data_IF_176091954683
#
_entry.id   IF_176091954683
#
_cell.length_a   1.000
_cell.length_b   1.000
_cell.length_c   1.000
_cell.angle_alpha   90.00
_cell.angle_beta   90.00
_cell.angle_gamma   90.00
#
_symmetry.space_group_name_H-M   'P 1'
#
loop_
_entity.id
_entity.type
_entity.pdbx_description
1 polymer ?
#
# COMPACT_ATOMS: atom_id res chain seq x y z
N UNK A 1 9.80 1.42 3.39
CA UNK A 1 8.49 0.89 2.44
C UNK A 1 8.81 2.50 1.51
N UNK A 2 8.72 1.50 -0.14
CA UNK A 2 8.28 2.66 -1.21
C UNK A 2 6.65 2.72 -1.65
N UNK A 3 6.03 4.09 -1.79
CA UNK A 3 4.86 4.15 -2.49
C UNK A 3 5.10 4.03 -3.66
N UNK A 4 4.24 3.27 -4.43
CA UNK A 4 4.46 3.14 -5.34
C UNK A 4 2.41 2.33 -6.11
N UNK A 5 2.72 2.86 -7.29
CA UNK A 5 0.77 1.71 -7.70
C UNK A 5 1.36 0.13 -8.18
N UNK A 6 2.85 0.63 -9.29
CA UNK A 6 3.01 -0.98 -10.13
C UNK A 6 4.24 -1.98 -9.52
N UNK A 7 4.09 -3.12 -10.12
CA UNK A 7 4.97 -3.72 -9.64
C UNK A 7 6.40 -3.50 -9.89
N UNK A 8 6.50 -2.70 -10.93
CA UNK A 8 7.73 -1.59 -11.65
C UNK A 8 7.88 -0.49 -11.73
N UNK A 9 8.95 -0.07 -12.22
CA UNK A 9 9.23 1.40 -12.57
C UNK A 9 8.85 1.63 -13.89
N UNK A 10 8.51 0.95 -14.59
CA UNK A 10 8.65 1.42 -16.13
C UNK A 10 7.44 2.41 -16.18
N UNK A 11 6.57 2.52 -16.29
CA UNK A 11 4.89 3.33 -16.51
C UNK A 11 5.69 5.26 -15.97
N UNK A 12 6.02 5.30 -14.56
CA UNK A 12 6.11 6.35 -13.92
C UNK A 12 7.97 6.94 -14.13
N UNK A 13 9.05 6.17 -14.44
CA UNK A 13 10.09 6.38 -13.87
C UNK A 13 10.90 6.05 -15.47
N UNK A 14 9.68 5.42 -16.02
CA UNK A 14 10.65 4.69 -17.49
C UNK A 14 11.81 4.20 -17.03
N UNK A 15 11.81 3.08 -16.33
CA UNK A 15 12.86 1.84 -15.66
C UNK A 15 12.25 0.86 -15.47
N UNK A 16 12.59 0.17 -16.71
CA UNK A 16 12.42 -1.87 -16.62
C UNK A 16 13.06 -2.50 -15.55
N UNK A 17 12.67 -2.09 -13.66
CA UNK A 17 13.19 -2.61 -12.75
C UNK A 17 12.44 -3.34 -12.25
N UNK A 18 11.70 -4.61 -11.65
CA UNK A 18 10.74 -5.34 -10.58
C UNK A 18 11.09 -4.28 -8.96
N UNK A 19 10.02 -4.03 -8.44
CA UNK A 19 10.38 -2.97 -7.40
C UNK A 19 10.83 -4.05 -6.17
N UNK A 20 9.86 -5.33 -5.90
CA UNK A 20 10.73 -6.32 -5.21
C UNK A 20 12.13 -6.82 -5.16
N UNK A 21 12.61 -6.49 -6.30
CA UNK A 21 14.01 -6.46 -6.54
C UNK A 21 14.70 -6.15 -6.51
N UNK A 22 14.55 -4.77 -6.15
CA UNK A 22 15.50 -3.21 -6.05
C UNK A 22 15.29 -2.90 -4.41
N UNK A 23 17.14 -2.55 -4.44
CA UNK A 23 16.94 -2.29 -3.07
C UNK A 23 16.58 -0.44 -2.87
N UNK A 24 16.20 -0.03 -1.18
CA UNK A 24 15.59 1.05 -0.72
C UNK A 24 16.84 1.98 -2.24
N UNK A 25 17.87 2.07 -1.93
CA UNK A 25 18.89 3.14 -2.30
C UNK A 25 18.62 3.03 -4.01
N UNK A 26 18.95 2.16 -4.43
CA UNK A 26 18.22 1.93 -6.17
C UNK A 26 16.70 2.39 -6.20
N UNK A 27 16.16 2.34 -5.40
CA UNK A 27 13.98 3.00 -6.14
C UNK A 27 14.65 4.68 -5.64
N UNK A 28 15.28 4.96 -4.72
CA UNK A 28 14.95 6.42 -4.12
C UNK A 28 16.05 7.15 -5.32
N UNK A 29 16.73 6.77 -6.30
CA UNK A 29 16.78 7.46 -7.46
C UNK A 29 16.18 7.49 -8.35
N UNK A 30 15.25 6.83 -8.89
CA UNK A 30 14.59 6.82 -9.82
C UNK A 30 13.24 8.24 -9.74
N UNK A 31 13.18 9.17 -10.79
CA UNK A 31 13.02 9.84 -11.28
C UNK A 31 11.65 9.72 -12.33
N UNK A 32 10.23 9.77 -11.58
CA UNK A 32 8.79 9.79 -11.83
C UNK A 32 8.30 10.66 -12.63
N UNK A 33 9.09 11.38 -13.58
CA UNK A 33 8.38 12.33 -14.52
C UNK A 33 8.27 11.85 -15.61
N UNK A 34 8.49 10.52 -16.04
CA UNK A 34 8.35 10.12 -17.52
C UNK A 34 7.02 10.71 -18.04
N UNK A 35 5.96 11.15 -17.81
CA UNK A 35 4.56 11.06 -18.19
C UNK A 35 4.57 12.51 -18.49
N UNK A 36 5.45 13.38 -17.44
CA UNK A 36 5.14 14.90 -17.21
C UNK A 36 6.52 16.43 -17.54
N UNK A 37 6.44 16.14 -18.97
CA UNK A 37 7.36 17.11 -19.48
C UNK A 37 8.03 17.81 -19.20
N UNK A 38 6.86 18.81 -18.89
CA UNK A 38 6.62 20.35 -18.10
C UNK A 38 6.89 20.30 -16.45
N UNK A 39 7.24 19.34 -15.70
CA UNK A 39 7.52 19.24 -14.74
C UNK A 39 9.25 19.63 -14.25
N UNK A 40 9.14 21.10 -13.96
CA UNK A 40 10.67 21.56 -13.55
C UNK A 40 11.49 20.56 -12.62
N UNK A 41 11.27 19.90 -11.64
CA UNK A 41 12.10 18.85 -10.75
C UNK A 41 12.06 17.58 -10.27
N UNK A 42 12.85 17.41 -10.55
CA UNK A 42 13.46 15.78 -10.29
C UNK A 42 12.24 15.19 -9.02
N UNK A 43 11.47 14.25 -9.44
CA UNK A 43 10.65 13.65 -8.50
C UNK A 43 10.75 12.13 -7.79
N UNK A 44 11.49 11.97 -6.93
CA UNK A 44 12.31 10.39 -6.55
C UNK A 44 11.15 9.58 -6.28
N UNK A 45 11.28 8.48 -6.29
CA UNK A 45 10.46 7.04 -5.48
C UNK A 45 10.11 7.65 -4.50
N UNK A 46 8.95 7.84 -3.78
CA UNK A 46 8.75 8.45 -2.48
C UNK A 46 8.80 7.02 -1.59
N UNK A 47 9.32 7.25 0.06
CA UNK A 47 9.34 6.82 1.08
C UNK A 47 8.20 6.51 1.97
N UNK A 48 7.28 5.91 2.32
CA UNK A 48 6.25 5.79 3.57
C UNK A 48 6.54 6.72 4.27
N UNK A 49 7.49 6.68 5.09
CA UNK A 49 7.72 7.91 5.96
C UNK A 49 7.49 9.11 5.76
N UNK A 50 8.66 9.27 4.03
CA UNK A 50 8.43 10.96 3.82
C UNK A 50 6.50 11.39 3.19
N UNK A 51 6.13 10.20 2.78
CA UNK A 51 4.70 10.98 2.45
C UNK A 51 4.46 11.20 3.70
N UNK A 52 4.38 10.20 4.70
CA UNK A 52 3.05 10.53 6.19
C UNK A 52 3.71 11.82 6.79
N UNK A 53 5.05 11.76 6.66
CA UNK A 53 5.51 13.48 6.82
C UNK A 53 4.51 14.84 6.34
N UNK A 54 4.67 14.31 5.07
CA UNK A 54 3.91 15.51 4.55
C UNK A 54 2.31 15.10 4.64
N UNK A 55 0.94 14.26 5.50
CA UNK A 55 0.28 14.17 5.58
C UNK A 55 0.07 15.32 6.75
N UNK A 56 -0.58 16.04 6.34
CA UNK A 56 -1.34 17.34 8.06
C UNK A 56 -3.00 16.75 7.90
N UNK A 57 -3.60 16.69 9.18
CA UNK A 57 -5.09 16.83 9.20
C UNK A 57 -5.83 16.10 8.63
N UNK A 58 -5.51 15.54 8.32
CA UNK A 58 -6.03 14.02 7.67
C UNK A 58 -7.47 12.65 8.89
N UNK A 59 -8.25 13.14 8.88
CA UNK A 59 -9.37 12.12 9.65
C UNK A 59 -9.28 11.11 9.48
N UNK A 60 -8.82 10.05 8.37
CA UNK A 60 -8.65 8.97 7.86
C UNK A 60 -7.37 8.87 6.63
N UNK A 61 -6.72 7.89 6.72
CA UNK A 61 -5.67 7.45 5.58
C UNK A 61 -5.72 5.76 5.42
N UNK A 62 -5.75 5.56 3.95
CA UNK A 62 -5.63 4.30 3.62
C UNK A 62 -4.06 4.56 3.30
N UNK A 63 -3.76 3.15 3.50
CA UNK A 63 -2.66 2.47 3.38
C UNK A 63 -2.64 1.01 2.41
N UNK A 64 -3.03 0.93 1.22
CA UNK A 64 -2.84 -0.42 0.95
C UNK A 64 -1.43 -0.80 0.34
N UNK A 65 -1.40 -1.96 1.07
CA UNK A 65 -0.62 -2.79 0.83
C UNK A 65 -0.54 -4.15 -0.65
N UNK A 66 0.31 -3.65 -1.23
CA UNK A 66 0.17 -4.99 -2.68
C UNK A 66 0.85 -6.33 -1.78
N UNK A 67 -0.07 -7.35 -3.50
CA UNK A 67 0.24 -8.52 -3.10
C UNK A 67 1.84 -8.94 -2.81
N UNK A 68 2.20 -9.89 -2.15
CA UNK A 68 3.45 -10.79 -1.67
C UNK A 68 3.47 -11.95 -2.05
N UNK A 69 4.93 -12.71 -2.18
CA UNK A 69 4.96 -13.83 -3.13
C UNK A 69 4.70 -15.21 -1.90
N UNK A 70 5.06 -15.02 -0.81
CA UNK A 70 4.42 -15.72 0.36
C UNK A 70 4.44 -15.21 1.73
N UNK A 71 3.78 -15.93 2.74
CA UNK A 71 3.58 -15.74 4.22
C UNK A 71 4.47 -15.00 4.65
N UNK A 72 6.15 -15.58 4.75
CA UNK A 72 7.05 -14.85 5.09
C UNK A 72 7.61 -13.80 5.33
N UNK A 73 7.15 -13.19 3.76
CA UNK A 73 7.52 -11.83 3.07
C UNK A 73 6.47 -10.68 3.78
N UNK A 74 4.96 -11.24 3.55
CA UNK A 74 3.97 -10.65 4.26
C UNK A 74 4.24 -10.32 5.74
N UNK A 75 4.63 -11.13 6.62
CA UNK A 75 5.12 -10.92 8.06
C UNK A 75 6.26 -10.28 8.29
N UNK A 76 7.12 -10.21 7.65
CA UNK A 76 7.90 -9.30 7.38
C UNK A 76 7.90 -8.08 7.32
N UNK A 77 7.08 -7.86 6.09
CA UNK A 77 6.17 -6.65 5.37
C UNK A 77 6.05 -5.45 6.54
N UNK A 78 4.76 -6.69 7.09
CA UNK A 78 3.75 -6.16 7.95
C UNK A 78 4.13 -5.13 9.49
N UNK A 79 5.61 -6.16 9.65
CA UNK A 79 6.14 -5.83 10.84
C UNK A 79 7.03 -4.74 11.06
N UNK A 80 7.47 -4.32 9.35
CA UNK A 80 8.01 -3.19 8.66
C UNK A 80 7.24 -1.82 8.93
N UNK A 81 5.93 -1.94 8.53
CA UNK A 81 4.81 -0.97 8.15
C UNK A 81 4.32 -0.72 9.54
N UNK A 82 3.86 -1.79 10.56
CA UNK A 82 3.79 -1.45 12.01
C UNK A 82 4.89 -0.38 12.65
N UNK A 83 5.96 -0.57 12.31
CA UNK A 83 7.38 0.31 12.58
C UNK A 83 7.00 1.88 12.37
N UNK A 84 6.92 1.52 10.57
CA UNK A 84 6.98 3.47 10.03
C UNK A 84 5.53 3.90 10.51
N UNK A 85 4.75 2.75 10.48
CA UNK A 85 2.97 3.69 10.94
C UNK A 85 3.20 4.14 12.73
N UNK A 86 3.74 3.86 13.19
CA UNK A 86 3.82 4.21 14.41
C UNK A 86 3.46 5.63 15.04
N UNK A 87 2.21 5.93 15.46
CA UNK A 87 1.94 6.85 15.84
C UNK A 87 0.71 7.51 14.83
N UNK A 88 0.19 6.62 14.17
CA UNK A 88 -0.79 6.70 13.14
C UNK A 88 -2.45 6.10 13.79
N UNK A 89 -2.26 4.97 14.72
CA UNK A 89 -2.60 3.91 14.71
C UNK A 89 -4.58 4.58 14.57
N UNK A 90 -4.53 5.54 14.57
CA UNK A 90 -6.17 6.31 15.12
C UNK A 90 -7.14 6.76 13.39
N UNK A 91 -5.95 7.20 12.67
CA UNK A 91 -6.53 7.82 10.95
C UNK A 91 -5.56 6.63 10.35
N UNK A 92 -5.54 6.00 10.16
CA UNK A 92 -4.43 4.44 8.85
C UNK A 92 -5.53 3.82 9.43
N UNK A 93 -5.86 2.85 8.03
CA UNK A 93 -6.71 2.10 8.14
C UNK A 93 -5.63 1.43 6.95
N UNK A 94 -4.86 -0.29 7.15
CA UNK A 94 -4.07 -0.74 6.61
C UNK A 94 -5.47 -1.86 5.53
N UNK A 95 -5.31 -1.43 4.41
CA UNK A 95 -6.43 -2.40 3.08
C UNK A 95 -5.27 -3.62 1.86
N UNK A 96 -5.82 -4.05 2.11
CA UNK A 96 -4.83 -4.88 0.69
C UNK A 96 -5.82 -6.45 0.05
N UNK A 97 -5.82 -6.27 -1.36
CA UNK A 97 -6.19 -7.59 -1.89
C UNK A 97 -5.68 -8.81 -1.17
N UNK A 98 -4.75 -8.96 -1.29
CA UNK A 98 -4.33 -9.96 -0.55
C UNK A 98 -4.04 -10.75 0.74
N UNK A 99 -4.72 -11.42 0.93
CA UNK A 99 -5.08 -12.27 2.31
C UNK A 99 -4.07 -12.88 3.50
N UNK A 100 -2.97 -12.79 2.40
CA UNK A 100 -1.61 -13.29 3.54
C UNK A 100 -1.45 -11.77 4.17
N UNK A 101 -1.20 -10.70 3.56
CA UNK A 101 -1.27 -9.62 4.49
C UNK A 101 -2.09 -9.60 5.83
N UNK A 102 -3.77 -9.36 5.83
CA UNK A 102 -4.41 -9.63 6.74
C UNK A 102 -4.81 -10.43 7.51
N UNK A 103 -3.80 -11.83 7.23
CA UNK A 103 -3.84 -12.97 7.65
C UNK A 103 -2.25 -12.41 8.87
N UNK A 104 -1.09 -11.92 8.21
CA UNK A 104 -0.20 -11.81 9.46
C UNK A 104 -0.08 -10.40 9.77
N UNK A 105 -1.20 -9.54 9.55
CA UNK A 105 -2.00 -8.27 10.49
C UNK A 105 -2.87 -8.82 11.37
N UNK A 106 -3.34 -10.08 11.66
CA UNK A 106 -4.24 -10.84 12.17
C UNK A 106 -2.98 -11.29 13.34
N UNK A 107 -2.21 -11.96 13.01
CA UNK A 107 -1.46 -12.87 13.67
C UNK A 107 -0.48 -12.16 14.74
N UNK A 108 -0.05 -11.29 14.56
CA UNK A 108 0.38 -10.18 15.10
C UNK A 108 0.25 -9.44 16.29
N UNK A 109 -1.47 -9.47 16.04
CA UNK A 109 -2.50 -8.85 16.60
C UNK A 109 -2.39 -7.10 16.96
N UNK A 110 -2.08 -6.77 15.23
CA UNK A 110 -1.71 -5.26 15.13
C UNK A 110 -2.90 -4.25 15.47
N UNK A 111 -2.47 -3.10 16.11
CA UNK A 111 -4.01 -2.59 16.69
C UNK A 111 -4.47 -1.55 15.34
N UNK A 112 -3.81 -1.30 14.17
CA UNK A 112 -4.33 -1.18 13.05
C UNK A 112 -5.89 -1.22 12.66
N UNK A 113 -6.24 -0.60 12.17
CA UNK A 113 -8.01 -1.15 11.68
C UNK A 113 -7.12 -1.40 9.97
N UNK A 114 -7.88 -2.84 9.60
CA UNK A 114 -7.70 -3.46 8.60
C UNK A 114 -8.86 -3.16 7.82
N UNK A 115 -8.88 -3.33 6.32
CA UNK A 115 -9.74 -3.24 5.38
C UNK A 115 -9.97 -4.23 4.46
N UNK A 116 -10.52 -4.84 3.78
CA UNK A 116 -10.56 -5.72 2.76
C UNK A 116 -10.93 -5.47 1.52
N UNK A 117 -9.90 -5.04 0.34
CA UNK A 117 -10.01 -5.07 -1.01
C UNK A 117 -10.40 -6.03 -1.71
N UNK A 118 -11.77 -6.08 -2.53
CA UNK A 118 -11.96 -7.29 -3.54
C UNK A 118 -12.37 -6.68 -5.10
N UNK A 119 -11.45 -7.63 -6.12
CA UNK A 119 -12.01 -7.38 -7.02
C UNK A 119 -13.28 -8.48 -7.77
N UNK A 120 -13.98 -9.11 -7.31
CA UNK A 120 -14.72 -10.30 -7.33
C UNK A 120 -16.07 -10.01 -7.18
N UNK A 121 -16.81 -10.34 -8.12
CA UNK A 121 -18.35 -10.11 -9.21
C UNK A 121 -19.23 -9.72 -7.43
N UNK A 122 -20.12 -9.03 -7.64
CA UNK A 122 -21.31 -8.88 -6.52
C UNK A 122 -21.63 -9.95 -6.50
N UNK A 123 -21.58 -10.67 -5.07
CA UNK A 123 -22.73 -11.70 -4.95
C UNK A 123 -22.03 -12.30 -4.46
N UNK A 124 -20.17 -12.33 -4.42
CA UNK A 124 -19.30 -13.09 -3.46
C UNK A 124 -19.00 -12.54 -2.02
N UNK A 125 -18.40 -13.97 -0.59
CA UNK A 125 -18.94 -14.08 0.41
C UNK A 125 -18.13 -12.59 1.16
N UNK A 126 -17.65 -11.56 0.57
CA UNK A 126 -16.78 -10.05 1.09
C UNK A 126 -16.84 -9.75 2.54
N UNK A 127 -18.09 -10.23 2.64
CA UNK A 127 -18.85 -9.83 3.83
C UNK A 127 -18.41 -10.52 5.07
N UNK A 128 -18.61 -12.49 4.51
CA UNK A 128 -17.85 -12.83 5.19
C UNK A 128 -16.80 -12.97 5.82
N UNK A 129 -15.56 -12.84 4.66
CA UNK A 129 -14.11 -12.73 4.57
C UNK A 129 -13.58 -11.73 5.31
N UNK A 130 -14.43 -10.38 4.90
CA UNK A 130 -14.01 -8.88 5.90
C UNK A 130 -14.31 -9.12 7.48
N UNK A 131 -14.96 -9.77 8.08
CA UNK A 131 -15.65 -10.56 9.18
C UNK A 131 -14.68 -11.88 9.60
N UNK A 132 -14.21 -12.76 9.33
CA UNK A 132 -13.10 -13.58 9.36
C UNK A 132 -12.04 -12.76 9.49
N UNK A 133 -11.54 -12.00 8.53
CA UNK A 133 -10.05 -11.15 8.88
C UNK A 133 -10.35 -9.46 9.76
N UNK A 134 -11.52 -9.28 10.54
CA UNK A 134 -11.31 -8.11 11.64
C UNK A 134 -11.67 -7.43 10.92
N UNK A 135 -12.05 -6.76 9.20
CA UNK A 135 -11.86 -6.14 8.60
C UNK A 135 -13.01 -4.73 9.06
N UNK A 136 -12.86 -3.58 9.20
CA UNK A 136 -13.54 -2.80 9.66
C UNK A 136 -14.46 -1.83 8.12
N UNK A 137 -14.11 -2.42 6.98
CA UNK A 137 -14.93 -1.84 6.05
C UNK A 137 -14.18 -2.65 4.54
N UNK A 138 -15.35 -2.79 3.78
CA UNK A 138 -14.66 -3.22 2.31
C UNK A 138 -14.88 -2.52 1.37
N UNK A 139 -13.51 -2.62 -0.11
CA UNK A 139 -13.45 -1.77 -0.79
C UNK A 139 -13.50 -2.59 -2.00
N UNK A 140 -14.48 -2.25 -2.50
CA UNK A 140 -14.48 -2.62 -3.80
C UNK A 140 -13.69 -2.08 -5.42
N UNK A 141 -13.17 -3.22 -5.95
CA UNK A 141 -12.37 -2.64 -7.16
C UNK A 141 -13.48 -2.05 -8.26
N UNK A 142 -13.97 -1.12 -8.39
CA UNK A 142 -14.62 -0.64 -9.48
C UNK A 142 -13.73 -0.11 -10.74
N UNK A 143 -13.79 -0.40 -11.99
CA UNK A 143 -13.47 0.56 -12.75
C UNK A 143 -12.96 2.12 -13.04
N UNK A 144 -13.56 2.71 -12.10
CA UNK A 144 -14.02 4.22 -12.05
C UNK A 144 -13.22 4.66 -10.45
N UNK A 145 -12.62 4.21 -9.68
CA UNK A 145 -12.04 5.03 -8.81
C UNK A 145 -10.66 5.58 -8.70
N UNK A 146 -10.29 6.56 -9.28
CA UNK A 146 -9.11 7.30 -8.38
C UNK A 146 -9.59 8.33 -6.25
N UNK A 147 -9.66 6.75 -6.10
CA UNK A 147 -9.22 7.44 -4.74
C UNK A 147 -7.62 7.81 -4.37
N UNK A 148 -7.53 9.01 -3.45
CA UNK A 148 -5.88 8.98 -2.75
C UNK A 148 -6.02 7.85 -1.94
N UNK A 149 -5.27 6.84 -2.36
CA UNK A 149 -4.87 5.82 -1.64
C UNK A 149 -3.28 5.55 -1.56
N UNK A 150 -2.89 5.63 -0.43
CA UNK A 150 -1.52 5.49 -0.18
C UNK A 150 -0.92 4.14 -0.63
N UNK A 151 -0.69 3.79 -1.70
CA UNK A 151 -0.62 2.48 -2.06
C UNK A 151 0.87 2.33 -2.26
N UNK A 152 1.21 0.75 -1.34
CA UNK A 152 3.24 0.91 -0.49
C UNK A 152 2.91 -0.54 -1.41
N UNK A 153 4.46 -1.21 -1.78
CA UNK A 153 5.53 -1.87 -1.84
C UNK A 153 6.19 -1.82 -0.94
#
# INVERSE_FOLDING_TARGET
>A
LVVIHDDNFLRTAGVDQIVEQSTLAQALLFDHRQGWPNWPTSESTPTLTGVLNLLDNFDHIEVEVKAVRDMALAEKLVQKLETELQGFEKVVTITSFDLQILTALSDINSQFKRGLLVELPVGATAIELAHQYGCGHIGWHDQLDHFICCQLI
#
